data_IF_382700092148
#
_entry.id   IF_382700092148
#
_cell.length_a   1.000
_cell.length_b   1.000
_cell.length_c   1.000
_cell.angle_alpha   90.00
_cell.angle_beta   90.00
_cell.angle_gamma   90.00
#
_symmetry.space_group_name_H-M   'P 1'
#
loop_
_entity.id
_entity.type
_entity.pdbx_description
1 polymer ?
#
# COMPACT_ATOMS: atom_id res chain seq x y z
N UNK A 1 -9.95 -0.25 6.76
CA UNK A 1 -9.52 0.98 6.58
C UNK A 1 -7.90 0.38 5.79
N UNK A 2 -7.23 -0.58 5.84
CA UNK A 2 -6.32 -1.09 5.89
C UNK A 2 -5.72 -1.14 3.95
N UNK A 3 -6.62 -1.25 3.33
CA UNK A 3 -6.77 -0.66 2.13
C UNK A 3 -6.04 0.62 1.48
N UNK A 4 -6.81 1.61 2.07
CA UNK A 4 -6.46 3.09 1.83
C UNK A 4 -4.96 3.33 2.35
N UNK A 5 -4.98 2.57 3.78
CA UNK A 5 -3.19 2.85 4.06
C UNK A 5 -2.21 2.21 3.15
N UNK A 6 -2.51 1.03 2.47
CA UNK A 6 -1.98 0.16 1.24
C UNK A 6 -1.80 1.65 0.14
N UNK A 7 -2.34 2.17 -0.56
CA UNK A 7 -2.97 2.64 -1.70
C UNK A 7 -2.01 4.31 -0.95
N UNK A 8 -2.25 4.20 0.15
CA UNK A 8 -1.29 5.79 0.55
C UNK A 8 -0.07 5.38 0.68
N UNK A 9 0.19 4.20 1.14
CA UNK A 9 1.74 4.32 1.83
C UNK A 9 2.43 3.79 0.26
N UNK A 10 1.95 2.66 -0.60
CA UNK A 10 2.63 3.18 -2.05
C UNK A 10 2.69 4.00 -3.16
N UNK A 11 1.50 4.80 -3.23
CA UNK A 11 2.02 6.57 -3.72
C UNK A 11 3.33 7.26 -2.86
N UNK A 12 3.10 7.38 -1.82
CA UNK A 12 4.14 8.11 -0.76
C UNK A 12 5.55 7.07 -1.12
N UNK A 13 5.88 5.75 -0.86
CA UNK A 13 6.83 5.37 -1.73
C UNK A 13 7.31 5.56 -3.06
N UNK A 14 6.22 5.41 -3.68
CA UNK A 14 6.50 5.46 -5.23
C UNK A 14 7.14 6.75 -5.38
N UNK A 15 6.47 8.04 -4.96
CA UNK A 15 6.76 9.27 -5.39
C UNK A 15 7.07 9.97 -3.90
N UNK A 16 8.17 10.11 -2.73
CA UNK A 16 8.75 10.40 -1.74
C UNK A 16 8.44 12.10 -1.94
N UNK A 17 8.56 12.47 -3.19
CA UNK A 17 9.02 14.19 -3.32
C UNK A 17 7.82 15.04 -3.52
N UNK A 18 6.83 13.84 -3.73
CA UNK A 18 5.26 14.85 -3.90
C UNK A 18 4.60 15.19 -2.75
N UNK A 19 4.31 16.29 -2.76
CA UNK A 19 3.82 17.62 -1.73
C UNK A 19 2.08 16.94 -1.56
N UNK A 20 1.77 16.61 -0.42
CA UNK A 20 0.48 15.94 -0.04
C UNK A 20 -0.07 17.71 0.93
N UNK A 21 -1.44 17.42 0.46
CA UNK A 21 -1.63 18.25 1.67
C UNK A 21 -2.81 17.94 2.19
N UNK A 22 -3.62 18.23 3.48
CA UNK A 22 -4.86 18.00 3.77
C UNK A 22 -6.18 18.64 3.19
N UNK A 23 -7.59 18.22 2.79
CA UNK A 23 -8.13 18.86 1.78
C UNK A 23 -8.43 20.32 2.45
N UNK A 24 -9.08 19.68 4.08
CA UNK A 24 -9.30 21.23 4.68
C UNK A 24 -8.21 22.42 4.87
N UNK A 25 -7.18 22.06 4.94
CA UNK A 25 -5.94 22.83 5.11
C UNK A 25 -4.92 22.79 3.66
N UNK A 26 -5.05 23.38 2.74
CA UNK A 26 -3.88 23.52 1.66
C UNK A 26 -3.04 24.30 1.99
N UNK A 27 -3.40 25.37 2.61
CA UNK A 27 -1.71 25.89 2.72
C UNK A 27 -0.58 25.37 3.38
N UNK A 28 -0.73 23.81 3.81
CA UNK A 28 0.12 23.49 4.92
C UNK A 28 0.35 22.19 3.68
N UNK A 29 1.33 22.23 3.12
CA UNK A 29 2.22 21.20 1.58
C UNK A 29 3.48 20.45 3.00
N UNK A 30 3.43 19.05 3.34
CA UNK A 30 4.23 18.19 3.88
C UNK A 30 4.80 17.20 2.76
N UNK A 31 6.10 16.92 2.46
CA UNK A 31 6.35 15.62 1.82
C UNK A 31 5.63 14.42 2.09
N UNK A 32 5.65 13.77 0.76
CA UNK A 32 4.96 12.44 1.05
C UNK A 32 5.60 11.35 1.79
N UNK A 33 7.06 11.21 1.77
CA UNK A 33 8.07 10.41 2.40
C UNK A 33 8.32 11.01 4.12
N UNK A 34 7.79 12.34 4.70
CA UNK A 34 7.88 12.70 5.84
C UNK A 34 6.32 12.52 6.29
N UNK A 35 5.02 12.33 5.11
CA UNK A 35 3.83 11.69 5.99
C UNK A 35 3.56 10.18 6.58
N UNK A 36 4.39 9.71 5.45
CA UNK A 36 4.22 8.01 5.57
C UNK A 36 5.09 7.27 7.01
N UNK A 37 6.39 7.86 7.00
CA UNK A 37 6.83 8.21 8.51
C UNK A 37 6.40 8.27 9.21
N UNK A 38 5.78 9.41 9.70
CA UNK A 38 4.63 10.10 10.61
C UNK A 38 3.74 8.90 11.23
N UNK A 39 2.70 8.74 10.19
CA UNK A 39 1.67 7.65 10.01
C UNK A 39 2.16 6.56 10.46
N UNK A 40 2.81 5.88 9.73
CA UNK A 40 3.94 4.51 10.56
C UNK A 40 4.38 4.35 11.79
N UNK A 41 4.85 5.51 12.32
CA UNK A 41 5.39 6.17 14.28
C UNK A 41 4.26 6.21 14.42
N UNK A 42 3.27 6.84 14.05
CA UNK A 42 2.09 6.75 15.10
C UNK A 42 1.20 5.33 15.34
N UNK A 43 0.75 5.27 14.06
CA UNK A 43 0.63 3.56 14.20
C UNK A 43 1.01 2.67 14.68
N UNK A 44 2.35 2.24 14.82
CA UNK A 44 3.47 1.44 15.85
C UNK A 44 3.18 2.39 17.59
N UNK A 45 3.37 3.24 17.23
CA UNK A 45 3.47 3.81 18.92
C UNK A 45 1.76 3.39 19.24
N UNK A 46 0.51 3.60 18.44
CA UNK A 46 -0.71 2.77 18.70
C UNK A 46 -1.14 1.67 19.17
N UNK A 47 -0.36 0.89 18.27
CA UNK A 47 0.19 -0.82 18.80
C UNK A 47 0.72 -1.27 20.04
N UNK A 48 2.21 0.15 20.21
CA UNK A 48 3.11 -0.51 21.60
C UNK A 48 2.43 0.08 22.73
N UNK A 49 1.22 1.25 22.61
CA UNK A 49 0.96 1.60 23.88
C UNK A 49 -0.84 0.52 24.30
N UNK A 50 -1.36 0.10 23.31
CA UNK A 50 -1.87 -0.68 23.36
C UNK A 50 -3.54 0.11 23.06
N UNK A 51 -3.29 0.97 22.50
CA UNK A 51 -4.68 2.02 21.85
C UNK A 51 -5.73 0.97 21.11
N UNK A 52 -6.55 0.60 21.58
CA UNK A 52 -7.97 -0.13 21.54
C UNK A 52 -8.80 0.83 20.45
N UNK A 53 -8.49 2.11 19.92
CA UNK A 53 -9.11 2.61 19.31
C UNK A 53 -9.25 3.00 18.33
N UNK A 54 -8.39 2.50 17.16
CA UNK A 54 -8.28 1.94 15.88
C UNK A 54 -8.03 0.65 15.62
N UNK A 55 -7.88 0.40 14.57
CA UNK A 55 -7.89 -1.15 13.77
C UNK A 55 -6.16 -0.86 13.36
N UNK A 56 -5.45 -0.34 14.29
CA UNK A 56 -4.59 0.00 13.75
C UNK A 56 -3.09 -1.37 13.24
N UNK A 57 -3.59 -2.73 13.76
CA UNK A 57 -2.92 -3.72 12.62
C UNK A 57 -3.21 -3.95 11.28
N UNK A 58 -4.16 -3.87 11.43
CA UNK A 58 -5.27 -3.12 9.67
C UNK A 58 -4.52 -2.15 8.84
N UNK A 59 -4.16 -0.98 9.78
CA UNK A 59 -3.48 0.08 8.76
C UNK A 59 -1.62 -0.04 8.86
N UNK A 60 -1.29 -1.09 9.48
CA UNK A 60 0.18 -1.21 9.80
C UNK A 60 0.17 -2.27 8.68
N UNK A 61 -1.00 -3.21 8.18
CA UNK A 61 -0.49 -4.83 7.55
C UNK A 61 -0.83 -4.01 6.45
N UNK A 62 -1.58 -3.10 5.98
CA UNK A 62 -2.29 -2.39 4.58
C UNK A 62 -0.68 -1.67 4.23
N UNK A 63 -0.06 -0.77 5.17
CA UNK A 63 1.08 0.12 4.62
C UNK A 63 1.86 -0.90 4.05
N UNK A 64 2.19 -1.63 4.81
CA UNK A 64 3.29 -2.57 5.14
C UNK A 64 3.26 -3.17 3.47
N UNK A 65 2.03 -3.70 3.24
CA UNK A 65 1.89 -4.33 1.81
C UNK A 65 1.82 -3.31 0.74
N UNK A 66 1.47 -1.94 1.03
CA UNK A 66 1.27 -1.16 0.14
C UNK A 66 2.71 -0.88 -0.41
N UNK A 67 4.19 -0.55 0.61
CA UNK A 67 5.20 -0.52 0.40
C UNK A 67 6.13 -1.90 -0.62
N UNK A 68 5.52 -3.19 0.02
CA UNK A 68 5.92 -4.69 -0.60
C UNK A 68 5.46 -4.45 -1.90
N UNK A 69 4.50 -4.06 -2.03
CA UNK A 69 3.69 -3.72 -3.80
C UNK A 69 4.57 -2.74 -4.72
N UNK A 70 5.02 -1.75 -4.05
CA UNK A 70 5.54 -1.03 -4.69
C UNK A 70 7.14 -1.34 -5.12
N UNK A 71 8.00 -2.03 -4.15
CA UNK A 71 9.30 -2.95 -4.50
C UNK A 71 9.24 -3.80 -5.20
N UNK A 72 8.42 -4.88 -5.26
CA UNK A 72 8.41 -6.01 -5.00
C UNK A 72 7.08 -6.68 -5.94
N UNK A 73 6.01 -6.15 -5.49
CA UNK A 73 4.85 -6.61 -6.16
C UNK A 73 4.92 -5.82 -8.00
N UNK A 74 5.28 -4.46 -8.04
CA UNK A 74 5.19 -3.93 -9.04
C UNK A 74 6.06 -4.73 -10.12
N UNK A 75 7.07 -4.83 -9.74
CA UNK A 75 8.20 -5.59 -10.68
C UNK A 75 7.73 -7.20 -10.86
N UNK A 76 7.50 -7.65 -10.09
CA UNK A 76 7.77 -9.49 -10.49
C UNK A 76 6.12 -9.78 -10.77
N UNK A 77 4.99 -9.01 -10.42
CA UNK A 77 3.76 -9.66 -10.85
C UNK A 77 3.26 -8.65 -11.66
N UNK A 78 2.90 -7.72 -11.56
CA UNK A 78 2.78 -6.49 -12.91
C UNK A 78 3.49 -6.56 -14.10
N UNK A 79 5.23 -6.59 -13.58
CA UNK A 79 6.18 -6.64 -14.47
C UNK A 79 6.00 -7.67 -15.12
N UNK A 80 5.61 -8.93 -14.99
CA UNK A 80 5.48 -10.64 -15.74
C UNK A 80 3.86 -10.66 -15.89
N UNK A 81 3.02 -9.82 -15.78
CA UNK A 81 1.67 -9.89 -16.33
C UNK A 81 1.60 -11.05 -17.27
N UNK A 82 2.09 -10.44 -18.23
CA UNK A 82 2.06 -11.45 -19.53
C UNK A 82 2.15 -13.24 -19.08
N UNK A 83 2.78 -13.24 -18.38
CA UNK A 83 3.36 -14.77 -17.87
C UNK A 83 1.80 -15.25 -17.10
N UNK A 84 1.77 -14.27 -16.41
CA UNK A 84 0.82 -15.11 -15.48
C UNK A 84 -0.75 -14.74 -16.13
N UNK A 85 -0.71 -13.89 -17.46
CA UNK A 85 -1.79 -14.28 -17.50
C UNK A 85 -2.05 -15.46 -18.64
N UNK A 86 -0.32 -15.34 -19.08
CA UNK A 86 -0.82 -17.12 -19.90
C UNK A 86 -0.76 -17.83 -19.28
N UNK A 87 -0.64 -18.26 -17.85
CA UNK A 87 -0.57 -18.88 -17.18
C UNK A 87 -2.30 -19.22 -16.34
N UNK A 88 -3.08 -18.32 -16.35
CA UNK A 88 -4.25 -18.11 -16.04
C UNK A 88 -5.12 -18.58 -17.07
N UNK A 89 -5.11 -18.37 -18.30
CA UNK A 89 -5.36 -18.76 -19.85
C UNK A 89 -5.27 -20.39 -20.31
N UNK A 90 -3.93 -20.76 -19.16
CA UNK A 90 -3.85 -21.88 -19.65
C UNK A 90 -4.33 -23.06 -18.57
N UNK A 91 -4.14 -22.59 -17.32
CA UNK A 91 -5.70 -23.26 -16.22
C UNK A 91 -6.98 -23.40 -16.82
N UNK A 92 -7.47 -22.42 -16.75
CA UNK A 92 -8.77 -21.85 -17.54
C UNK A 92 -9.33 -22.76 -18.48
N UNK A 93 -8.36 -23.07 -19.68
CA UNK A 93 -8.58 -23.61 -20.54
C UNK A 93 -8.62 -24.96 -20.62
N UNK A 94 -7.35 -25.79 -20.12
CA UNK A 94 -7.86 -27.09 -19.16
C UNK A 94 -8.84 -27.26 -18.19
N UNK A 95 -9.46 -26.67 -17.30
CA UNK A 95 -10.12 -26.87 -16.73
C UNK A 95 -11.50 -26.99 -17.20
N UNK A 96 -11.73 -26.49 -18.58
CA UNK A 96 -12.68 -26.65 -19.75
C UNK A 96 -12.86 -27.88 -20.17
N UNK A 97 -11.83 -28.32 -20.37
CA UNK A 97 -11.68 -29.84 -20.99
C UNK A 97 -12.76 -30.93 -20.39
N UNK A 98 -14.20 -30.12 -20.97
CA UNK A 98 -15.72 -30.27 -20.68
C UNK A 98 -16.18 -29.83 -22.46
#
# INVERSE_FOLDING_TARGET
>A
SGAIMSVLAYVCVQYPDTRLSIIFLPMYTFAAGTAIKVIMSVDLAGVVFGWKFFDHAAHLGGALFGMAWCHWGSSMIWGNRDKFLQYYHTFRKNDSGR
#
